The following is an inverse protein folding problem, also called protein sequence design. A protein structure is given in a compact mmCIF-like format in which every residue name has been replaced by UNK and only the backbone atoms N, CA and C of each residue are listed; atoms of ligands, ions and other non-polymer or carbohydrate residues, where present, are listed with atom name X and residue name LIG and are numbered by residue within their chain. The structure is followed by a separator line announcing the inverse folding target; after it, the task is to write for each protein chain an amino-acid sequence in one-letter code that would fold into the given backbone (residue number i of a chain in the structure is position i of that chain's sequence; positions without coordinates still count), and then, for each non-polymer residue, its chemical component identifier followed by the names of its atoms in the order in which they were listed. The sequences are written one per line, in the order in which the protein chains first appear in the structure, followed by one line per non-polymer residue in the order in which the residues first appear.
data_IF_368827769356
#
_entry.id   IF_368827769356
#
_cell.length_a   1.000
_cell.length_b   1.000
_cell.length_c   1.000
_cell.angle_alpha   90.00
_cell.angle_beta   90.00
_cell.angle_gamma   90.00
#
_symmetry.space_group_name_H-M   'P 1'
#
loop_
_entity.id
_entity.type
_entity.pdbx_description
1 polymer ?
#
# COMPACT_ATOMS: atom_id res chain seq x y z
N UNK A 1 -20.79 -2.32 -17.70
CA UNK A 1 -20.69 -2.69 -16.21
C UNK A 1 -21.28 -1.87 -15.85
N UNK A 2 -22.68 -2.22 -15.42
CA UNK A 2 -23.80 -1.61 -14.26
C UNK A 2 -23.86 -2.66 -12.83
N UNK A 3 -23.62 -1.59 -12.03
CA UNK A 3 -23.05 -1.54 -10.32
C UNK A 3 -24.52 -0.99 -9.94
N UNK A 4 -25.20 -2.23 -9.63
CA UNK A 4 -26.16 -1.75 -8.52
C UNK A 4 -26.23 -1.44 -7.24
N UNK A 5 -25.18 -1.83 -6.81
CA UNK A 5 -24.33 -1.72 -5.78
C UNK A 5 -23.35 -2.34 -5.60
N UNK A 6 -22.34 -1.12 -4.77
CA UNK A 6 -21.13 -1.36 -5.05
C UNK A 6 -20.73 -2.25 -3.53
N UNK A 7 -19.98 -3.16 -3.80
CA UNK A 7 -19.05 -4.02 -2.57
C UNK A 7 -17.87 -3.54 -2.38
N UNK A 8 -17.79 -2.87 -1.13
CA UNK A 8 -16.01 -2.84 -0.60
C UNK A 8 -15.74 -4.34 -0.49
N UNK A 9 -14.58 -4.53 -0.72
CA UNK A 9 -13.25 -5.65 -1.01
C UNK A 9 -12.35 -5.25 -0.48
N UNK A 10 -12.28 -5.50 0.87
CA UNK A 10 -11.46 -5.55 2.11
C UNK A 10 -9.91 -6.82 2.19
N UNK A 11 -9.84 -7.35 0.80
CA UNK A 11 -8.88 -8.50 0.59
C UNK A 11 -7.63 -7.77 -0.43
N UNK A 12 -6.66 -8.50 -0.47
CA UNK A 12 -5.37 -7.78 -1.65
C UNK A 12 -5.42 -8.90 -2.44
N UNK A 13 -6.05 -10.01 -1.90
CA UNK A 13 -6.53 -11.25 -2.97
C UNK A 13 -7.96 -11.39 -3.22
N UNK A 14 -8.32 -12.27 -4.65
CA UNK A 14 -9.46 -12.60 -4.69
C UNK A 14 -9.73 -13.25 -3.97
N UNK A 15 -11.42 -14.36 -4.16
CA UNK A 15 -11.41 -15.50 -3.77
C UNK A 15 -11.44 -16.73 -3.41
N UNK A 16 -10.27 -16.91 -4.22
CA UNK A 16 -9.39 -18.19 -5.05
C UNK A 16 -7.91 -17.88 -4.17
N UNK A 17 -7.70 -16.61 -3.96
CA UNK A 17 -6.38 -16.32 -3.38
C UNK A 17 -5.41 -15.67 -3.94
N UNK A 18 -5.66 -15.21 -5.27
CA UNK A 18 -5.06 -14.68 -6.70
C UNK A 18 -4.52 -13.47 -6.01
N UNK A 19 -3.07 -12.66 -6.09
CA UNK A 19 -3.14 -11.55 -5.74
C UNK A 19 -4.03 -10.76 -6.30
N UNK A 20 -4.32 -9.15 -6.28
CA UNK A 20 -4.77 -7.79 -6.83
C UNK A 20 -3.95 -7.00 -6.79
N UNK A 21 -3.87 -6.62 -8.31
CA UNK A 21 -2.79 -5.44 -8.68
C UNK A 21 -4.18 -4.32 -8.39
N UNK A 22 -2.63 -3.40 -7.64
CA UNK A 22 -3.45 -1.67 -7.22
C UNK A 22 -3.47 -0.98 -8.66
N UNK A 23 -4.41 -0.81 -9.00
CA UNK A 23 -4.69 0.24 -10.62
C UNK A 23 -4.79 1.80 -10.28
N UNK A 24 -4.42 2.74 -11.38
CA UNK A 24 -4.99 3.59 -11.41
C UNK A 24 -5.26 4.34 -12.74
N UNK A 25 -5.63 3.14 -13.86
CA UNK A 25 -6.53 3.86 -15.29
C UNK A 25 -7.53 4.02 -14.98
N UNK A 26 -7.93 5.08 -16.00
CA UNK A 26 -8.86 5.73 -15.81
C UNK A 26 -10.00 4.53 -16.26
N UNK A 27 -10.88 4.62 -16.31
CA UNK A 27 -12.19 3.75 -15.85
C UNK A 27 -13.07 4.32 -15.94
N UNK A 28 -14.47 3.39 -16.74
CA UNK A 28 -15.91 3.94 -16.30
C UNK A 28 -16.79 2.51 -16.59
N UNK A 29 -17.63 2.81 -15.82
CA UNK A 29 -19.00 2.06 -15.45
C UNK A 29 -20.30 2.63 -14.77
N UNK A 30 -21.38 2.29 -15.03
CA UNK A 30 -22.48 2.38 -14.74
C UNK A 30 -22.94 1.84 -12.98
N UNK A 31 -22.78 3.22 -12.52
CA UNK A 31 -23.44 3.14 -10.96
C UNK A 31 -25.19 3.61 -10.65
N UNK A 32 -26.07 2.77 -10.13
CA UNK A 32 -27.05 3.49 -9.80
C UNK A 32 -27.75 4.09 -11.33
N UNK A 33 -27.68 4.32 -12.56
CA UNK A 33 -28.01 4.68 -13.61
C UNK A 33 -27.18 6.09 -13.98
N UNK A 34 -26.01 6.21 -13.12
CA UNK A 34 -25.17 7.21 -13.48
C UNK A 34 -23.72 6.80 -14.19
N UNK A 35 -23.48 7.33 -15.18
CA UNK A 35 -21.82 7.06 -15.73
C UNK A 35 -21.28 6.95 -14.72
N UNK A 36 -20.31 6.69 -14.17
CA UNK A 36 -19.16 6.93 -13.02
C UNK A 36 -17.89 7.16 -14.12
N UNK A 37 -16.84 8.09 -13.89
CA UNK A 37 -15.56 8.15 -14.42
C UNK A 37 -14.76 7.68 -13.61
N UNK A 38 -13.69 7.00 -13.24
CA UNK A 38 -12.67 6.92 -12.51
C UNK A 38 -11.76 7.54 -13.36
N UNK A 39 -11.02 8.60 -12.81
CA UNK A 39 -9.67 9.10 -13.20
C UNK A 39 -8.46 9.08 -12.05
N UNK A 40 -7.75 8.08 -12.39
CA UNK A 40 -6.56 8.03 -10.84
C UNK A 40 -7.17 7.09 -10.11
N UNK A 41 -8.77 6.98 -9.50
CA UNK A 41 -9.03 6.49 -8.32
C UNK A 41 -8.67 4.91 -8.07
N UNK A 42 -7.86 4.81 -7.01
CA UNK A 42 -7.77 3.57 -7.32
C UNK A 42 -8.57 2.70 -7.09
N UNK A 43 -8.33 1.26 -7.74
CA UNK A 43 -9.06 -0.01 -7.90
C UNK A 43 -7.95 -1.08 -7.71
N UNK A 44 -8.32 -2.66 -6.91
CA UNK A 44 -7.48 -4.05 -7.22
C UNK A 44 -8.44 -4.56 -8.83
N UNK A 45 -7.20 -4.97 -9.08
CA UNK A 45 -7.56 -5.81 -10.82
C UNK A 45 -6.92 -7.32 -10.49
N UNK A 46 -7.67 -7.92 -11.02
CA UNK A 46 -7.45 -9.32 -11.37
C UNK A 46 -6.80 -9.74 -12.77
N UNK A 47 -5.15 -9.51 -12.92
CA UNK A 47 -4.55 -9.85 -14.09
C UNK A 47 -5.04 -11.14 -14.76
N UNK A 48 -5.64 -12.30 -13.83
CA UNK A 48 -6.12 -13.95 -14.79
C UNK A 48 -7.25 -13.27 -14.56
N UNK A 49 -7.90 -12.80 -14.10
CA UNK A 49 -9.94 -13.12 -14.15
C UNK A 49 -10.48 -11.67 -15.53
N UNK A 50 -9.86 -10.06 -15.38
CA UNK A 50 -9.90 -9.13 -15.43
C UNK A 50 -11.01 -8.81 -14.62
N UNK A 51 -10.93 -9.12 -13.75
CA UNK A 51 -12.10 -8.87 -12.54
C UNK A 51 -11.73 -7.34 -11.83
N UNK A 52 -12.40 -6.33 -11.49
CA UNK A 52 -12.66 -5.42 -10.88
C UNK A 52 -12.95 -5.08 -9.35
N UNK A 53 -12.01 -5.08 -8.12
CA UNK A 53 -13.05 -5.10 -6.92
C UNK A 53 -12.69 -3.57 -6.47
N UNK A 54 -12.93 -3.22 -5.72
CA UNK A 54 -13.09 -1.22 -5.08
C UNK A 54 -12.55 -1.99 -3.78
N UNK A 55 -11.24 -0.98 -3.28
CA UNK A 55 -11.13 -0.87 -1.70
C UNK A 55 -11.94 -0.52 -1.10
N UNK A 56 -12.14 -0.37 0.22
CA UNK A 56 -13.31 0.28 0.82
C UNK A 56 -13.11 1.68 0.95
N UNK A 57 -12.24 2.50 0.48
CA UNK A 57 -11.88 3.86 0.84
C UNK A 57 -12.55 4.42 -0.81
N UNK A 58 -12.16 3.58 -1.81
CA UNK A 58 -12.58 3.74 -2.94
C UNK A 58 -14.19 3.73 -3.39
N UNK A 59 -14.99 2.85 -2.61
CA UNK A 59 -16.55 2.72 -2.58
C UNK A 59 -17.01 4.16 -1.68
N UNK A 60 -15.97 4.29 -0.99
CA UNK A 60 -16.71 5.86 0.15
C UNK A 60 -16.98 6.71 -0.52
N UNK A 61 -15.74 7.01 -1.74
CA UNK A 61 -15.59 8.22 -2.16
C UNK A 61 -16.16 7.97 -3.65
N UNK A 62 -16.90 6.90 -3.77
CA UNK A 62 -17.93 6.79 -4.66
C UNK A 62 -19.09 7.12 -4.71
N UNK A 63 -19.04 6.44 -3.45
CA UNK A 63 -20.73 6.42 -3.25
C UNK A 63 -20.87 8.12 -2.56
N UNK A 64 -20.38 8.97 -2.18
CA UNK A 64 -20.08 9.92 -2.09
C UNK A 64 -20.60 11.08 -3.50
N UNK A 65 -19.49 10.78 -4.15
CA UNK A 65 -19.74 11.25 -5.21
C UNK A 65 -21.13 11.01 -6.47
N UNK A 66 -21.59 9.43 -6.01
CA UNK A 66 -23.03 9.48 -7.10
C UNK A 66 -23.50 10.28 -6.01
N UNK A 67 -23.93 10.25 -4.56
CA UNK A 67 -24.66 10.77 -4.11
C UNK A 67 -24.64 12.70 -4.06
N UNK A 68 -23.48 13.06 -4.36
CA UNK A 68 -23.58 14.60 -4.49
C UNK A 68 -24.02 14.58 -6.18
N UNK A 69 -23.99 13.89 -7.06
CA UNK A 69 -24.34 14.29 -8.41
C UNK A 69 -25.63 13.53 -9.11
N UNK A 70 -26.54 13.10 -7.77
CA UNK A 70 -27.97 12.72 -8.03
C UNK A 70 -28.48 14.12 -7.56
N UNK A 71 -27.91 14.60 -6.68
CA UNK A 71 -28.81 15.64 -6.17
C UNK A 71 -28.61 16.86 -6.72
N UNK A 72 -27.36 17.22 -7.95
CA UNK A 72 -27.26 17.95 -8.80
C UNK A 72 -28.18 17.24 -10.08
N UNK A 73 -28.58 16.37 -10.20
CA UNK A 73 -29.25 15.80 -11.68
C UNK A 73 -28.35 16.42 -12.71
N UNK A 74 -27.50 15.23 -12.27
CA UNK A 74 -26.00 15.18 -13.69
C UNK A 74 -26.23 13.90 -13.93
N UNK A 75 -25.82 13.57 -15.15
CA UNK A 75 -25.80 11.87 -15.25
C UNK A 75 -24.46 11.44 -15.78
N UNK A 76 -23.58 12.04 -15.34
CA UNK A 76 -21.54 11.73 -15.38
C UNK A 76 -21.27 12.10 -14.47
N UNK A 77 -20.32 11.51 -13.38
CA UNK A 77 -19.83 11.80 -12.62
C UNK A 77 -18.34 11.56 -12.77
N UNK A 78 -17.57 12.43 -12.79
CA UNK A 78 -15.70 12.31 -12.71
C UNK A 78 -15.14 12.36 -11.26
N UNK A 79 -14.95 11.28 -10.95
CA UNK A 79 -14.06 11.28 -10.10
C UNK A 79 -12.70 11.51 -10.26
N UNK A 80 -11.21 12.62 -9.61
CA UNK A 80 -10.29 13.03 -9.76
C UNK A 80 -10.00 13.08 -8.10
N UNK A 81 -10.10 12.85 -6.87
CA UNK A 81 -10.12 12.83 -5.49
C UNK A 81 -8.57 12.76 -5.26
N UNK A 82 -8.34 11.85 -5.97
CA UNK A 82 -6.88 11.10 -5.42
C UNK A 82 -5.60 11.92 -5.27
N UNK A 83 -5.43 13.17 -5.91
CA UNK A 83 -4.27 14.59 -5.67
C UNK A 83 -4.46 14.79 -4.20
N UNK A 84 -5.51 14.96 -3.60
CA UNK A 84 -5.50 14.89 -2.09
C UNK A 84 -4.66 13.60 -1.22
N UNK A 85 -4.89 12.81 -1.36
CA UNK A 85 -4.04 11.57 -0.82
C UNK A 85 -2.11 11.75 -0.93
N UNK A 86 -2.26 12.66 -2.11
CA UNK A 86 -0.96 12.56 -2.70
C UNK A 86 -0.03 14.28 -2.42
N UNK A 87 -0.80 14.99 -1.55
CA UNK A 87 -0.78 16.30 -1.05
C UNK A 87 -0.18 17.23 -0.07
N UNK A 88 0.12 15.67 0.66
CA UNK A 88 0.21 15.79 2.08
C UNK A 88 1.43 15.24 2.89
N UNK A 89 2.20 14.58 3.79
CA UNK A 89 2.90 13.84 4.81
C UNK A 89 2.10 13.23 5.34
N UNK A 90 1.78 12.06 5.33
CA UNK A 90 0.94 11.55 6.80
C UNK A 90 1.63 11.98 8.16
N UNK A 91 1.06 12.01 9.00
CA UNK A 91 1.66 12.29 10.60
C UNK A 91 2.65 12.16 11.29
N UNK A 92 2.97 10.73 10.99
CA UNK A 92 4.35 10.12 11.10
C UNK A 92 5.51 10.44 10.53
N UNK A 93 5.09 10.85 8.79
CA UNK A 93 6.01 11.05 8.06
C UNK A 93 6.85 12.94 8.52
N UNK A 94 6.16 13.52 9.22
CA UNK A 94 6.80 14.69 9.42
C UNK A 94 8.67 14.73 9.66
N UNK A 95 8.95 15.63 9.41
CA UNK A 95 10.45 15.81 9.49
C UNK A 95 10.90 15.02 8.26
N UNK A 96 10.14 14.10 7.48
CA UNK A 96 11.07 13.13 6.43
C UNK A 96 11.03 13.31 5.02
N UNK A 97 12.19 12.45 4.91
CA UNK A 97 11.85 13.00 3.03
C UNK A 97 11.77 11.90 2.03
N UNK A 98 11.63 10.52 2.79
CA UNK A 98 11.51 9.30 1.60
C UNK A 98 9.90 9.57 0.88
N UNK A 99 10.35 8.94 -0.02
CA UNK A 99 9.73 8.59 -1.48
C UNK A 99 8.95 7.71 -0.91
N UNK A 100 7.64 8.11 -0.83
CA UNK A 100 6.46 7.34 -0.40
C UNK A 100 4.85 7.63 -1.24
N UNK A 101 4.08 6.85 -1.50
CA UNK A 101 2.67 6.79 -1.43
C UNK A 101 1.71 6.56 -0.58
N UNK A 102 0.87 7.97 0.27
CA UNK A 102 0.09 7.82 0.87
C UNK A 102 -1.01 7.04 0.26
N UNK A 103 -1.42 6.82 -0.61
CA UNK A 103 -2.45 5.90 -1.44
C UNK A 103 -2.06 4.27 -1.00
N UNK A 104 -0.92 4.12 -1.11
CA UNK A 104 -0.59 2.73 -0.56
C UNK A 104 -1.28 2.37 0.74
N UNK A 105 -1.17 3.28 1.96
CA UNK A 105 -1.58 3.34 3.23
C UNK A 105 -3.16 3.41 3.00
N UNK A 106 -3.89 4.10 2.27
CA UNK A 106 -5.38 4.43 2.36
C UNK A 106 -5.63 3.34 1.34
N UNK A 107 -5.26 2.76 0.11
CA UNK A 107 -6.05 1.72 -1.08
C UNK A 107 -5.58 0.27 -0.69
N UNK A 108 -4.44 0.40 -0.44
CA UNK A 108 -4.28 -1.41 -0.06
C UNK A 108 -4.95 -1.92 1.14
N UNK A 109 -5.20 -3.01 1.13
CA UNK A 109 -6.49 -3.99 1.95
C UNK A 109 -5.34 -3.88 3.42
N UNK A 110 -5.99 -3.69 4.69
CA UNK A 110 -5.36 -3.88 6.27
C UNK A 110 -4.22 -2.97 6.30
N UNK A 111 -3.85 -1.75 5.94
CA UNK A 111 -3.18 -0.90 6.03
C UNK A 111 -3.75 0.48 6.82
N UNK A 112 -4.56 0.82 6.69
CA UNK A 112 -5.55 1.61 6.94
C UNK A 112 -6.40 1.50 8.12
N UNK A 113 -5.87 1.69 9.33
CA UNK A 113 -5.94 0.97 10.81
C UNK A 113 -6.69 1.61 12.03
N UNK A 114 -6.28 3.03 12.02
CA UNK A 114 -6.62 3.93 12.27
C UNK A 114 -7.58 5.61 11.74
N UNK A 115 -8.47 6.17 12.31
CA UNK A 115 -9.16 7.12 12.16
C UNK A 115 -8.66 8.56 12.80
N UNK A 116 -8.35 9.29 12.67
CA UNK A 116 -7.63 9.65 11.72
C UNK A 116 -6.21 9.01 11.65
N UNK A 117 -5.88 8.34 10.29
CA UNK A 117 -4.90 7.74 10.32
C UNK A 117 -3.29 8.22 10.74
N UNK A 118 -2.51 7.25 11.48
CA UNK A 118 -0.60 7.27 11.86
C UNK A 118 -0.29 7.50 10.76
N UNK A 119 -0.15 6.63 9.56
CA UNK A 119 0.47 6.49 8.31
C UNK A 119 1.73 5.87 8.66
N UNK A 120 1.49 4.74 9.77
CA UNK A 120 2.79 4.13 10.43
C UNK A 120 2.69 2.61 9.37
N UNK A 121 2.02 1.72 8.96
CA UNK A 121 2.27 1.13 7.88
C UNK A 121 1.78 1.78 6.68
N UNK A 122 2.93 2.82 6.42
CA UNK A 122 3.02 3.23 5.13
C UNK A 122 4.48 2.47 4.08
N UNK A 123 4.25 1.49 3.13
CA UNK A 123 5.37 1.02 2.51
C UNK A 123 5.98 2.23 1.88
N UNK A 124 7.44 1.56 2.39
CA UNK A 124 8.28 2.36 1.52
C UNK A 124 9.09 1.47 0.73
N UNK A 125 9.63 1.48 0.05
CA UNK A 125 10.49 0.48 -1.10
C UNK A 125 11.74 1.10 -1.33
N UNK A 126 12.76 -0.01 -1.35
CA UNK A 126 14.31 -0.06 -1.62
C UNK A 126 14.51 -0.65 -2.44
N UNK A 127 16.09 -0.13 -3.31
CA UNK A 127 16.70 -0.78 -3.75
C UNK A 127 17.33 -2.32 -2.88
N UNK A 128 17.23 -3.47 -3.43
CA UNK A 128 17.46 -4.52 -3.30
C UNK A 128 19.10 -4.81 -2.15
N UNK A 129 19.94 -3.85 -2.81
CA UNK A 129 21.18 -3.79 -1.81
C UNK A 129 21.28 -2.95 -0.56
N UNK A 130 20.11 -2.22 0.02
CA UNK A 130 19.85 -2.22 1.36
C UNK A 130 19.88 -3.37 1.88
N UNK A 131 20.16 -4.26 1.87
CA UNK A 131 20.09 -5.63 2.56
C UNK A 131 21.53 -6.33 2.85
N UNK A 132 22.33 -6.00 1.29
CA UNK A 132 23.79 -5.95 1.60
C UNK A 132 24.84 -5.14 2.41
N UNK A 133 23.90 -3.93 2.51
CA UNK A 133 24.36 -3.52 3.94
C UNK A 133 24.31 -3.78 5.47
N UNK A 134 23.50 -4.71 5.54
CA UNK A 134 22.93 -4.76 6.90
C UNK A 134 23.82 -6.36 7.03
N UNK A 135 23.67 -7.27 6.01
CA UNK A 135 24.98 -8.76 5.73
C UNK A 135 26.22 -8.64 6.31
N UNK A 136 26.71 -7.31 6.11
CA UNK A 136 28.25 -7.15 6.13
C UNK A 136 28.33 -5.97 7.13
N UNK A 137 27.59 -5.49 7.62
CA UNK A 137 27.22 -4.86 8.85
C UNK A 137 27.62 -5.16 10.28
N UNK A 138 28.29 -4.97 11.00
CA UNK A 138 28.99 -5.10 12.54
C UNK A 138 27.52 -4.77 13.80
N UNK A 139 26.78 -3.42 13.11
CA UNK A 139 25.95 -2.73 13.80
C UNK A 139 24.24 -3.78 13.84
N UNK A 140 24.45 -4.75 13.38
CA UNK A 140 23.14 -5.13 12.90
C UNK A 140 23.28 -7.01 12.41
N UNK A 141 22.08 -7.85 12.37
CA UNK A 141 22.51 -8.66 11.94
C UNK A 141 20.66 -9.02 10.84
N UNK A 142 20.52 -9.79 9.93
CA UNK A 142 19.74 -10.13 8.87
C UNK A 142 19.05 -11.32 9.35
N UNK A 143 17.91 -11.16 10.07
CA UNK A 143 17.09 -12.69 9.88
C UNK A 143 16.22 -12.78 9.21
N UNK A 144 16.61 -13.71 7.95
CA UNK A 144 15.98 -14.42 6.86
C UNK A 144 14.66 -15.35 7.43
N UNK A 145 13.55 -15.12 7.59
CA UNK A 145 12.02 -15.88 7.60
C UNK A 145 11.69 -16.87 6.47
N UNK A 146 11.70 -16.27 5.39
CA UNK A 146 11.06 -16.58 4.08
C UNK A 146 11.99 -15.88 2.95
N UNK A 147 11.86 -16.43 1.62
CA UNK A 147 12.53 -15.64 0.05
C UNK A 147 11.96 -14.67 -0.16
N UNK A 148 10.75 -14.15 1.11
CA UNK A 148 10.35 -13.01 0.47
C UNK A 148 9.94 -12.00 2.12
N UNK A 149 10.42 -12.41 3.13
CA UNK A 149 10.60 -11.67 4.31
C UNK A 149 11.34 -12.19 5.36
N UNK A 150 11.26 -11.24 5.83
CA UNK A 150 12.67 -11.14 7.28
C UNK A 150 12.40 -10.08 8.10
N UNK A 151 13.85 -9.89 8.98
CA UNK A 151 13.94 -8.79 9.82
C UNK A 151 15.60 -8.26 10.25
N UNK A 152 15.54 -6.79 10.39
CA UNK A 152 17.01 -6.89 10.43
C UNK A 152 17.16 -6.11 12.53
N UNK A 153 17.70 -6.81 12.91
CA UNK A 153 18.07 -6.90 13.97
C UNK A 153 18.82 -5.79 14.60
N UNK A 154 18.91 -4.98 15.08
CA UNK A 154 19.57 -4.01 15.39
C UNK A 154 20.40 -4.37 16.70
N UNK A 155 21.72 -3.96 16.79
CA UNK A 155 22.34 -4.39 18.37
C UNK A 155 21.87 -3.65 19.55
N UNK A 156 21.02 -2.54 19.22
CA UNK A 156 20.16 -2.01 20.49
C UNK A 156 18.93 -2.62 20.06
N UNK A 157 18.56 -4.24 19.78
CA UNK A 157 17.31 -4.32 20.29
C UNK A 157 16.16 -4.77 19.54
N UNK A 158 16.17 -3.16 18.77
CA UNK A 158 15.30 -3.10 18.10
C UNK A 158 15.03 -3.62 16.38
N UNK A 159 13.88 -4.24 16.50
CA UNK A 159 13.69 -5.38 14.94
C UNK A 159 13.00 -4.37 13.79
N UNK A 160 13.42 -4.29 13.06
CA UNK A 160 13.20 -4.38 11.50
C UNK A 160 12.44 -5.25 10.22
N UNK A 161 11.18 -5.37 10.44
CA UNK A 161 10.68 -6.07 9.97
C UNK A 161 10.65 -5.83 8.05
N UNK A 162 11.27 -6.58 7.41
CA UNK A 162 10.93 -6.28 5.73
C UNK A 162 10.26 -7.21 4.83
N UNK A 163 9.86 -7.11 3.75
CA UNK A 163 9.73 -7.65 2.66
C UNK A 163 10.25 -7.92 1.36
N UNK A 164 10.45 -8.59 0.37
CA UNK A 164 10.31 -8.96 -1.01
C UNK A 164 9.45 -8.85 -1.95
N UNK A 165 8.50 -7.75 -2.68
CA UNK A 165 7.64 -7.94 -3.51
C UNK A 165 8.21 -8.75 -4.76
N UNK A 166 7.73 -9.12 -5.60
CA UNK A 166 7.78 -9.58 -6.94
C UNK A 166 9.19 -8.99 -7.82
N UNK A 167 9.10 -7.77 -7.64
CA UNK A 167 10.41 -7.03 -8.04
C UNK A 167 11.79 -6.73 -7.77
N UNK A 168 11.63 -7.83 -7.05
CA UNK A 168 12.55 -7.66 -5.77
C UNK A 168 13.30 -6.72 -4.71
N UNK A 169 12.37 -5.63 -5.05
CA UNK A 169 12.32 -4.45 -3.66
C UNK A 169 12.26 -4.81 -2.96
N UNK A 170 13.13 -4.10 -1.81
CA UNK A 170 12.49 -4.14 -0.25
C UNK A 170 11.95 -3.44 0.53
N UNK A 171 11.03 -3.56 0.99
CA UNK A 171 9.45 -3.06 1.83
C UNK A 171 9.88 -3.08 2.71
N UNK A 172 9.49 -1.89 3.97
CA UNK A 172 9.79 -1.49 5.27
C UNK A 172 8.73 -0.68 5.42
N UNK A 173 8.03 -0.68 6.62
CA UNK A 173 7.32 0.43 6.70
C UNK A 173 8.13 1.45 7.14
N UNK A 174 7.02 2.67 7.05
CA UNK A 174 7.29 3.98 7.20
C UNK A 174 7.37 4.48 9.02
N UNK A 175 6.95 3.90 9.61
CA UNK A 175 6.58 3.58 10.86
C UNK A 175 7.90 2.99 11.83
N UNK A 176 8.58 2.14 10.86
CA UNK A 176 9.20 1.34 11.70
C UNK A 176 10.68 2.17 11.56
N UNK A 177 10.84 3.10 10.05
CA UNK A 177 11.88 3.79 9.74
C UNK A 177 12.13 4.66 10.59
N UNK A 178 11.12 5.68 10.64
CA UNK A 178 10.99 6.81 11.10
C UNK A 178 11.97 6.79 12.90
N UNK A 179 11.47 6.01 13.62
CA UNK A 179 12.28 5.68 14.86
C UNK A 179 13.75 5.01 14.99
N UNK A 180 14.34 4.47 13.55
CA UNK A 180 15.78 4.32 13.53
C UNK A 180 16.64 5.66 13.88
N UNK A 181 17.64 5.37 14.09
CA UNK A 181 18.82 6.70 14.43
C UNK A 181 19.32 7.02 12.99
N UNK A 182 19.87 8.61 12.66
CA UNK A 182 19.63 9.39 11.94
C UNK A 182 20.81 8.57 10.83
N UNK A 183 21.77 7.88 11.32
CA UNK A 183 22.85 7.31 10.24
C UNK A 183 22.06 6.27 9.62
N UNK A 184 20.92 5.70 10.36
CA UNK A 184 20.50 4.55 9.31
C UNK A 184 19.61 5.06 8.61
N UNK A 185 18.69 6.63 8.87
CA UNK A 185 17.63 6.81 7.83
C UNK A 185 18.29 7.29 6.81
N UNK A 186 19.40 7.71 7.00
CA UNK A 186 20.19 8.42 5.45
C UNK A 186 20.72 7.27 4.99
N UNK A 187 21.21 6.37 5.19
CA UNK A 187 21.26 5.07 4.04
C UNK A 187 20.20 4.87 3.69
N UNK A 188 19.58 4.37 4.19
CA UNK A 188 17.54 4.13 3.90
C UNK A 188 17.48 4.80 2.62
N UNK A 189 17.25 5.88 2.82
CA UNK A 189 17.31 7.29 2.11
C UNK A 189 17.81 7.47 0.90
N UNK A 190 19.34 6.72 1.10
CA UNK A 190 20.56 6.72 0.01
C UNK A 190 19.68 5.55 -1.18
N UNK A 191 18.98 4.73 -1.05
CA UNK A 191 18.35 3.84 -1.50
C UNK A 191 17.25 3.50 -2.00
N UNK A 192 16.18 4.73 -1.24
CA UNK A 192 14.90 4.89 -1.58
C UNK A 192 14.51 5.16 -2.91
N UNK A 193 13.39 4.25 -3.50
CA UNK A 193 13.19 4.23 -5.17
C UNK A 193 11.29 4.88 -4.59
N UNK A 194 11.09 5.14 -5.89
CA UNK A 194 9.85 5.61 -6.25
C UNK A 194 8.62 4.33 -5.69
N UNK A 195 7.46 4.85 -4.89
CA UNK A 195 6.75 3.63 -4.75
C UNK A 195 6.23 2.76 -6.02
N UNK A 196 6.06 1.38 -5.37
CA UNK A 196 5.76 0.14 -6.36
C UNK A 196 4.68 -0.03 -6.54
N UNK A 197 3.59 0.39 -5.41
CA UNK A 197 2.20 0.24 -5.03
C UNK A 197 2.06 -1.62 -4.98
N UNK A 198 3.09 -2.62 -4.91
CA UNK A 198 3.07 -3.72 -4.92
C UNK A 198 3.85 -4.17 -3.37
N UNK A 199 2.69 -4.22 -2.86
CA UNK A 199 3.37 -5.40 -1.30
C UNK A 199 3.05 -6.57 -1.02
N UNK A 200 2.72 -7.17 -2.71
CA UNK A 200 2.54 -9.47 -2.51
C UNK A 200 3.71 -10.20 -1.96
N UNK A 201 3.47 -10.03 -0.77
CA UNK A 201 4.84 -10.89 -0.21
C UNK A 201 4.49 -11.83 1.05
N UNK A 202 5.62 -12.75 1.34
CA UNK A 202 5.09 -13.19 2.87
C UNK A 202 5.35 -12.19 3.94
N UNK A 203 5.81 -11.28 3.43
CA UNK A 203 5.91 -9.44 4.87
C UNK A 203 4.36 -9.13 4.82
N UNK A 204 3.55 -8.92 3.78
CA UNK A 204 2.30 -8.56 4.05
C UNK A 204 1.57 -9.49 4.78
N UNK A 205 1.33 -10.76 4.08
CA UNK A 205 0.79 -12.23 4.47
C UNK A 205 1.28 -12.18 6.43
N UNK A 206 2.16 -12.23 6.55
CA UNK A 206 2.53 -12.16 8.06
C UNK A 206 1.92 -10.85 8.98
N UNK A 207 2.66 -9.73 8.30
CA UNK A 207 2.58 -8.28 8.93
C UNK A 207 1.12 -7.71 8.95
N UNK A 208 0.21 -8.24 8.43
CA UNK A 208 -1.06 -8.05 7.93
C UNK A 208 -2.36 -8.63 8.00
N UNK A 209 -2.09 -10.21 7.34
CA UNK A 209 -3.02 -10.91 7.44
C UNK A 209 -3.04 -12.13 8.42
N UNK A 210 -1.18 -12.09 9.70
CA UNK A 210 -1.28 -12.82 10.78
C UNK A 210 -0.96 -14.09 10.44
N UNK A 211 -0.71 -14.75 8.92
CA UNK A 211 0.34 -15.69 8.54
C UNK A 211 1.37 -16.05 9.10
N UNK A 212 1.70 -17.57 9.69
CA UNK A 212 2.98 -18.10 10.47
C UNK A 212 3.77 -17.83 9.14
N UNK A 213 5.46 -17.18 9.37
CA UNK A 213 6.21 -17.46 8.22
C UNK A 213 7.19 -18.32 8.66
N UNK A 214 6.79 -19.45 7.93
CA UNK A 214 7.00 -21.10 8.34
C UNK A 214 8.71 -21.15 8.60
N UNK A 215 9.39 -22.25 8.76
CA UNK A 215 10.64 -22.61 9.74
C UNK A 215 11.45 -23.03 8.10
N UNK A 216 12.34 -22.14 7.59
CA UNK A 216 13.07 -22.72 6.21
C UNK A 216 14.24 -24.60 6.66
#
# INVERSE_FOLDING_TARGET
MEIDLLVPHDSYFDEGGTPLRLCFDKRSFQCSGLKVVLNQLPYLFNDATDEVFFPTTSVAIIEEAVARAKRSTKDVVTINQVGRFSRGKLPIAQGTSFKYSAIDHFFIPGLLRNIPPDGYLTPIYFNKDVLLKYEHSESCSLDQATSSAGSIQMKGGQSVPYGINQRGSVIMWLGDIVSLPEQEKMYLYSENIDPQHDLHSDFYNNQILGEWLGDI
#
